data_IF_029434448405
#
_entry.id   IF_029434448405
#
_cell.length_a   1.000
_cell.length_b   1.000
_cell.length_c   1.000
_cell.angle_alpha   90.00
_cell.angle_beta   90.00
_cell.angle_gamma   90.00
#
_symmetry.space_group_name_H-M   'P 1'
#
loop_
_entity.id
_entity.type
_entity.pdbx_description
1 polymer ?
#
# COMPACT_ATOMS: atom_id res chain seq x y z
N UNK A 1 -1.37 1.24 -6.27
CA UNK A 1 -2.59 2.02 -6.61
C UNK A 1 -3.72 0.98 -7.46
N UNK A 2 -5.01 1.46 -8.03
CA UNK A 2 -5.85 0.84 -8.32
C UNK A 2 -7.43 1.61 -8.38
N UNK A 3 -8.33 1.37 -8.82
CA UNK A 3 -9.64 2.15 -9.05
C UNK A 3 -10.64 1.06 -7.76
N UNK A 4 -11.73 1.55 -7.57
CA UNK A 4 -13.03 1.66 -6.87
C UNK A 4 -13.75 -0.02 -7.83
N UNK A 5 -13.53 0.33 -9.26
CA UNK A 5 -13.77 -0.93 -9.84
C UNK A 5 -13.36 -1.85 -9.98
N UNK A 6 -11.77 -1.92 -9.75
CA UNK A 6 -10.56 -2.88 -9.75
C UNK A 6 -11.21 -3.48 -8.11
N UNK A 7 -10.86 -2.65 -7.05
CA UNK A 7 -11.65 -2.77 -5.69
C UNK A 7 -12.79 -3.81 -5.73
N UNK A 8 -13.86 -3.46 -6.30
CA UNK A 8 -14.77 -4.27 -6.27
C UNK A 8 -15.07 -5.87 -6.80
N UNK A 9 -14.04 -5.35 -8.05
CA UNK A 9 -13.74 -6.90 -8.82
C UNK A 9 -12.98 -8.22 -7.95
N UNK A 10 -12.08 -7.80 -7.50
CA UNK A 10 -10.72 -8.29 -6.81
C UNK A 10 -10.40 -7.31 -5.29
N UNK A 11 -11.37 -7.43 -4.24
CA UNK A 11 -10.60 -6.78 -2.97
C UNK A 11 -9.86 -7.41 -2.52
N UNK A 12 -10.10 -8.91 -2.44
CA UNK A 12 -8.82 -9.58 -1.51
C UNK A 12 -7.40 -9.49 -1.67
N UNK A 13 -7.38 -8.61 -3.19
CA UNK A 13 -5.93 -8.72 -4.10
C UNK A 13 -5.17 -7.06 -3.05
N UNK A 14 -6.16 -6.27 -2.59
CA UNK A 14 -5.98 -4.92 -1.74
C UNK A 14 -5.79 -5.69 -0.45
N UNK A 15 -6.58 -6.71 0.35
CA UNK A 15 -6.37 -6.96 1.47
C UNK A 15 -4.52 -7.18 1.64
N UNK A 16 -4.30 -8.37 0.91
CA UNK A 16 -3.29 -8.93 0.44
C UNK A 16 -2.45 -8.24 0.30
N UNK A 17 -2.56 -7.04 -0.58
CA UNK A 17 -1.48 -6.11 -0.31
C UNK A 17 -1.33 -5.42 1.04
N UNK A 18 -2.60 -4.84 1.43
CA UNK A 18 -2.50 -4.74 3.06
C UNK A 18 -1.80 -5.49 4.17
N UNK A 19 -1.68 -6.29 4.41
CA UNK A 19 -1.24 -7.66 5.30
C UNK A 19 0.27 -7.64 4.86
N UNK A 20 0.54 -7.86 3.31
CA UNK A 20 2.19 -8.03 2.87
C UNK A 20 2.64 -6.58 3.78
N UNK A 21 2.04 -5.09 3.42
CA UNK A 21 3.16 -4.67 3.66
C UNK A 21 3.18 -3.68 5.11
N UNK A 22 1.91 -4.16 5.98
CA UNK A 22 1.99 -4.31 7.29
C UNK A 22 2.09 -5.12 8.23
N UNK A 23 1.92 -6.44 8.14
CA UNK A 23 2.31 -7.87 8.90
C UNK A 23 3.60 -8.36 8.67
N UNK A 24 4.23 -8.02 9.63
CA UNK A 24 5.45 -8.96 10.05
C UNK A 24 5.35 -10.57 10.73
N UNK A 25 6.22 -11.30 11.02
CA UNK A 25 6.15 -12.58 11.88
C UNK A 25 5.37 -12.22 12.98
N UNK A 26 5.98 -11.19 13.45
CA UNK A 26 5.82 -11.02 15.00
C UNK A 26 4.88 -9.75 15.59
N UNK A 27 4.08 -9.07 14.55
CA UNK A 27 3.03 -7.93 15.05
C UNK A 27 2.56 -7.02 13.52
N UNK A 28 2.84 -6.10 13.75
CA UNK A 28 2.57 -4.81 13.05
C UNK A 28 3.61 -3.87 12.85
N UNK A 29 3.87 -3.59 12.21
CA UNK A 29 4.99 -2.66 11.26
C UNK A 29 5.09 -0.89 11.65
N UNK A 30 4.68 -0.44 12.57
CA UNK A 30 4.34 0.59 13.10
C UNK A 30 4.73 1.80 12.99
N UNK A 31 6.50 1.72 12.09
CA UNK A 31 6.84 2.37 11.52
C UNK A 31 6.55 2.87 9.66
N UNK A 32 5.50 2.57 8.99
CA UNK A 32 5.29 2.33 8.26
C UNK A 32 3.35 2.37 7.94
N UNK A 33 3.13 3.22 6.35
CA UNK A 33 1.44 3.38 6.75
C UNK A 33 1.11 2.44 4.78
N UNK A 34 0.35 1.69 4.65
CA UNK A 34 -0.46 1.54 3.76
C UNK A 34 -1.39 2.32 3.06
N UNK A 35 -1.57 2.83 1.74
CA UNK A 35 -2.29 3.86 0.96
C UNK A 35 -2.62 3.07 -0.02
N UNK A 36 -4.03 2.67 -0.24
CA UNK A 36 -4.60 2.84 -1.36
C UNK A 36 -5.20 3.45 -2.13
N UNK A 37 -4.61 3.80 -3.30
CA UNK A 37 -4.85 5.12 -3.87
C UNK A 37 -5.87 4.63 -4.90
N UNK A 38 -7.27 5.15 -4.90
CA UNK A 38 -7.97 5.07 -5.99
C UNK A 38 -8.49 6.06 -7.11
N UNK A 39 -7.69 5.99 -8.14
CA UNK A 39 -7.16 7.19 -9.36
C UNK A 39 -8.64 7.93 -10.01
N UNK A 40 -9.71 6.85 -9.97
CA UNK A 40 -11.32 7.07 -10.48
C UNK A 40 -11.58 8.28 -9.45
N UNK A 41 -11.87 8.23 -7.98
CA UNK A 41 -12.33 8.62 -6.96
C UNK A 41 -11.53 10.12 -6.61
N UNK A 42 -9.84 10.31 -7.28
CA UNK A 42 -8.99 10.90 -6.29
C UNK A 42 -9.07 10.58 -5.02
N UNK A 43 -9.18 9.39 -4.41
CA UNK A 43 -9.37 9.32 -3.08
C UNK A 43 -8.28 8.39 -2.49
N UNK A 44 -7.91 8.35 -1.37
CA UNK A 44 -7.20 7.61 -0.96
C UNK A 44 -7.55 6.66 0.75
N UNK A 45 -7.36 5.34 0.73
CA UNK A 45 -7.46 4.74 2.20
C UNK A 45 -6.29 4.82 2.80
N UNK A 46 -5.61 5.59 3.78
CA UNK A 46 -4.34 5.28 4.73
C UNK A 46 -4.91 4.41 5.77
N UNK A 47 -4.06 3.41 6.02
CA UNK A 47 -3.78 2.84 7.13
C UNK A 47 -2.45 3.06 7.75
N UNK A 48 -2.62 3.26 9.13
CA UNK A 48 -1.31 3.95 9.94
C UNK A 48 -0.84 2.57 10.71
N UNK A 49 0.57 1.82 10.59
CA UNK A 49 0.66 0.32 10.74
C UNK A 49 0.89 1.05 12.98
N UNK A 50 1.51 2.23 12.99
CA UNK A 50 1.33 2.83 14.86
C UNK A 50 -0.07 2.72 15.03
N UNK A 51 -1.31 2.50 14.68
CA UNK A 51 -2.52 3.00 15.14
C UNK A 51 -3.56 2.24 14.99
N UNK A 52 -3.18 0.92 13.64
CA UNK A 52 -4.77 -0.21 13.05
C UNK A 52 -4.57 -0.80 14.27
N UNK A 53 -5.28 -1.28 14.90
CA UNK A 53 -5.58 -2.54 15.83
C UNK A 53 -6.79 -3.49 15.24
N UNK A 54 -6.45 -4.65 15.54
CA UNK A 54 -7.49 -5.71 14.70
C UNK A 54 -6.93 -6.07 12.99
N UNK A 55 -6.06 -5.77 12.56
CA UNK A 55 -5.50 -6.32 11.27
C UNK A 55 -4.90 -7.81 11.70
N UNK A 56 -5.38 -8.75 11.24
CA UNK A 56 -5.37 -10.01 11.37
C UNK A 56 -4.48 -10.62 9.73
N UNK A 57 -4.11 -11.78 9.69
CA UNK A 57 -3.19 -11.60 8.57
C UNK A 57 -4.15 -12.53 7.74
N UNK A 58 -5.68 -12.93 7.89
CA UNK A 58 -6.54 -13.62 7.09
C UNK A 58 -6.95 -12.09 6.23
N UNK A 59 -7.65 -12.62 4.54
CA UNK A 59 -7.93 -12.36 3.68
C UNK A 59 -9.21 -11.50 3.73
N UNK A 60 -9.91 -12.17 4.75
CA UNK A 60 -11.65 -11.79 4.85
C UNK A 60 -11.46 -9.80 6.09
N UNK A 61 -10.64 -10.41 6.96
CA UNK A 61 -10.75 -9.24 8.00
C UNK A 61 -9.77 -7.88 7.56
N UNK A 62 -8.69 -8.36 6.59
CA UNK A 62 -7.70 -7.02 6.12
C UNK A 62 -8.50 -6.58 4.77
N UNK A 63 -9.55 -6.95 4.49
CA UNK A 63 -10.84 -6.97 3.12
C UNK A 63 -11.23 -5.94 3.36
N UNK A 64 -11.81 -6.56 4.85
CA UNK A 64 -13.26 -6.06 5.87
C UNK A 64 -13.13 -4.79 6.39
N UNK A 65 -11.64 -4.28 6.45
CA UNK A 65 -11.02 -3.29 6.96
C UNK A 65 -11.49 -1.86 5.49
N UNK A 66 -10.49 -2.54 4.87
CA UNK A 66 -10.65 -1.56 3.28
C UNK A 66 -12.27 -1.33 2.67
N UNK A 67 -13.67 -2.16 3.16
CA UNK A 67 -14.98 -2.48 3.18
C UNK A 67 -15.12 -1.06 3.60
N UNK A 68 -15.05 -1.26 5.32
CA UNK A 68 -15.69 -0.07 6.26
C UNK A 68 -15.15 1.53 5.65
N UNK A 69 -13.77 1.27 5.89
CA UNK A 69 -12.95 2.68 4.96
C UNK A 69 -14.14 2.85 4.00
N UNK A 70 -14.14 2.58 3.24
CA UNK A 70 -15.08 2.99 1.56
C UNK A 70 -16.21 3.22 1.44
N UNK A 71 -17.33 2.58 3.01
CA UNK A 71 -18.50 3.23 3.35
C UNK A 71 -18.20 4.74 3.73
N UNK A 72 -17.01 4.83 4.43
CA UNK A 72 -17.30 5.92 5.94
C UNK A 72 -17.52 5.38 7.06
N UNK A 73 -17.10 4.37 7.95
CA UNK A 73 -17.31 3.60 8.77
C UNK A 73 -15.96 3.69 9.23
N UNK A 74 -15.53 4.60 10.51
CA UNK A 74 -14.65 4.74 10.88
C UNK A 74 -13.84 3.59 12.02
N UNK A 75 -12.77 3.50 11.15
CA UNK A 75 -11.77 2.36 12.30
C UNK A 75 -10.77 3.27 12.82
N UNK A 76 -10.00 2.17 14.03
CA UNK A 76 -8.56 2.80 14.44
C UNK A 76 -7.69 2.62 13.62
N UNK A 77 -6.70 4.15 13.25
CA UNK A 77 -5.61 3.96 12.50
C UNK A 77 -6.21 4.13 11.22
N UNK A 78 -7.58 4.03 10.45
CA UNK A 78 -7.62 4.44 9.34
C UNK A 78 -8.00 5.85 9.06
N UNK A 79 -7.76 6.21 7.84
CA UNK A 79 -8.24 7.49 7.17
C UNK A 79 -8.46 7.85 6.18
N UNK A 80 -8.85 8.02 5.30
CA UNK A 80 -9.92 8.22 4.06
C UNK A 80 -9.57 9.67 3.96
N UNK A 81 -9.07 10.16 2.65
CA UNK A 81 -8.26 11.01 2.27
C UNK A 81 -9.31 11.16 1.08
N UNK A 82 -9.74 12.17 0.92
CA UNK A 82 -10.73 13.06 -0.90
C UNK A 82 -9.77 13.69 -1.39
N UNK A 83 -9.64 14.01 -2.57
CA UNK A 83 -9.16 15.05 -3.19
C UNK A 83 -8.02 15.19 -3.16
N UNK A 84 -7.04 14.00 -2.84
CA UNK A 84 -6.12 14.26 -2.92
C UNK A 84 -4.88 14.03 -4.31
N UNK A 85 -3.84 14.27 -4.40
CA UNK A 85 -2.77 13.87 -5.13
C UNK A 85 -1.83 12.75 -5.02
N UNK A 86 -1.26 11.90 -5.51
CA UNK A 86 -0.44 10.79 -4.95
C UNK A 86 0.94 11.42 -4.48
N UNK A 87 1.21 12.47 -5.16
CA UNK A 87 2.80 13.37 -4.11
C UNK A 87 2.56 14.21 -3.35
N UNK A 88 1.19 14.31 -2.45
CA UNK A 88 1.07 14.67 -1.39
C UNK A 88 0.84 13.54 -0.20
N UNK A 89 0.60 12.30 -0.84
CA UNK A 89 0.68 11.33 -0.21
C UNK A 89 2.17 10.50 0.42
N UNK A 90 2.86 10.83 -0.50
CA UNK A 90 4.50 10.07 -0.47
C UNK A 90 5.39 10.84 0.07
N UNK A 91 6.05 9.83 1.33
CA UNK A 91 7.37 10.30 1.49
C UNK A 91 9.08 9.41 1.23
N UNK A 92 9.54 10.70 0.93
CA UNK A 92 10.84 10.67 0.93
C UNK A 92 10.88 10.25 -1.40
N UNK A 93 11.59 9.29 -1.56
CA UNK A 93 11.86 9.12 -3.42
C UNK A 93 10.60 8.06 -3.38
N UNK A 94 10.23 8.24 -4.77
CA UNK A 94 9.01 6.91 -5.35
C UNK A 94 9.21 6.17 -6.30
N UNK A 95 9.79 4.81 -5.50
CA UNK A 95 9.94 3.54 -5.86
C UNK A 95 9.14 3.00 -6.82
N UNK A 96 9.21 2.15 -7.73
CA UNK A 96 8.35 1.48 -8.36
C UNK A 96 9.20 -0.15 -8.93
N UNK A 97 7.70 -0.68 -9.73
CA UNK A 97 8.47 -2.30 -10.22
C UNK A 97 9.49 -2.27 -10.96
N UNK A 98 9.38 -1.00 -11.54
CA UNK A 98 9.84 -0.93 -13.34
C UNK A 98 11.40 -1.36 -13.20
N UNK A 99 11.71 -1.70 -14.36
CA UNK A 99 13.43 -2.21 -14.35
C UNK A 99 14.40 -1.33 -13.67
N UNK A 100 15.02 -1.91 -12.91
CA UNK A 100 15.96 -0.40 -12.13
C UNK A 100 16.55 -0.96 -10.80
N UNK A 101 17.75 -0.94 -9.88
CA UNK A 101 18.25 -1.42 -9.17
C UNK A 101 18.72 -1.03 -8.11
N UNK A 102 17.51 0.52 -8.06
CA UNK A 102 17.41 1.34 -6.52
C UNK A 102 17.26 0.61 -5.26
N UNK A 103 18.29 1.25 -4.81
CA UNK A 103 18.55 0.90 -3.10
C UNK A 103 18.09 1.66 -2.09
N UNK A 104 17.20 2.03 -1.81
CA UNK A 104 16.64 2.96 -0.73
C UNK A 104 17.36 3.02 0.07
N UNK A 105 17.46 4.26 0.88
CA UNK A 105 18.20 4.28 2.30
C UNK A 105 17.19 5.82 2.69
N UNK A 106 16.75 5.37 4.26
CA UNK A 106 15.59 6.19 4.73
C UNK A 106 14.43 5.81 3.81
N UNK A 107 13.80 7.22 4.47
CA UNK A 107 12.37 7.00 4.25
C UNK A 107 12.01 7.04 2.47
N UNK A 108 10.79 6.53 2.47
CA UNK A 108 10.70 5.83 0.92
C UNK A 108 9.34 5.40 0.45
N UNK A 109 8.83 6.07 -0.45
CA UNK A 109 7.57 5.22 -0.91
C UNK A 109 7.42 4.35 -1.98
N UNK A 110 6.87 3.15 -1.76
CA UNK A 110 6.72 2.17 -2.77
C UNK A 110 4.86 2.34 -3.82
N UNK A 111 5.42 2.01 -4.93
CA UNK A 111 3.90 2.16 -5.63
C UNK A 111 4.59 0.52 -6.33
N UNK A 112 3.12 0.06 -5.64
CA UNK A 112 2.99 -1.16 -6.82
C UNK A 112 1.17 -1.03 -7.54
N UNK A 113 1.38 -1.35 -8.66
CA UNK A 113 -0.05 -1.30 -9.13
C UNK A 113 -1.07 -2.56 -9.57
N UNK A 114 -1.90 -2.18 -9.00
CA UNK A 114 -3.21 -3.28 -9.32
C UNK A 114 -3.79 -3.14 -11.02
N UNK A 115 -3.77 -1.87 -11.15
CA UNK A 115 -3.85 -0.95 -12.51
C UNK A 115 -2.86 -0.32 -13.09
N UNK A 116 -2.35 -0.27 -14.41
CA UNK A 116 -1.41 0.49 -14.35
C UNK A 116 -1.93 1.61 -14.86
N UNK A 117 -0.65 2.85 -14.29
CA UNK A 117 -0.94 4.27 -14.64
C UNK A 117 0.56 4.71 -14.67
N UNK A 118 0.27 5.70 -15.64
CA UNK A 118 1.56 6.48 -15.82
C UNK A 118 1.89 7.16 -14.60
N UNK A 119 3.07 7.09 -13.75
CA UNK A 119 3.69 7.75 -12.92
C UNK A 119 5.18 8.00 -13.05
N UNK A 120 5.22 9.16 -13.07
CA UNK A 120 7.03 10.14 -12.59
C UNK A 120 7.36 9.24 -11.26
N UNK A 121 8.07 8.29 -11.38
CA UNK A 121 8.82 7.95 -10.11
C UNK A 121 10.41 8.04 -10.11
N UNK A 122 10.91 8.60 -9.03
CA UNK A 122 12.37 8.43 -8.68
C UNK A 122 13.08 7.72 -9.67
N UNK A 123 12.89 6.38 -9.46
CA UNK A 123 13.64 5.03 -9.69
C UNK A 123 13.05 3.35 -9.86
N UNK A 124 13.09 3.01 -10.07
CA UNK A 124 12.79 0.74 -10.47
C UNK A 124 13.46 0.28 -9.29
N UNK A 125 12.79 -0.71 -8.84
CA UNK A 125 13.31 -1.67 -8.06
C UNK A 125 13.87 -3.14 -8.72
N UNK A 126 13.12 -3.32 -9.93
CA UNK A 126 12.96 -4.61 -10.80
C UNK A 126 12.15 -5.46 -10.18
N UNK A 127 10.74 -5.12 -9.84
CA UNK A 127 10.06 -6.25 -8.55
C UNK A 127 8.57 -6.12 -9.78
N UNK A 128 8.54 -5.57 -10.65
CA UNK A 128 7.54 -5.00 -11.36
C UNK A 128 6.68 -6.52 -12.24
N UNK A 129 7.39 -7.75 -12.66
CA UNK A 129 6.97 -9.08 -12.78
C UNK A 129 6.20 -9.80 -11.31
N UNK A 130 6.19 -9.11 -10.27
CA UNK A 130 6.03 -10.21 -8.97
C UNK A 130 4.42 -9.13 -9.24
N UNK A 131 3.33 -10.01 -8.40
CA UNK A 131 2.42 -9.03 -7.87
C UNK A 131 2.67 -8.52 -6.47
N UNK A 132 1.80 -7.24 -6.34
CA UNK A 132 1.87 -6.39 -5.44
C UNK A 132 2.16 -6.68 -4.04
N UNK A 133 1.36 -8.06 -3.34
CA UNK A 133 1.67 -8.20 -2.45
C UNK A 133 3.48 -9.26 -2.13
N UNK A 134 3.93 -9.55 -3.10
CA UNK A 134 5.20 -9.96 -2.97
C UNK A 134 5.77 -8.91 -3.68
N UNK A 135 5.77 -7.82 -4.15
CA UNK A 135 6.71 -6.87 -4.09
C UNK A 135 6.82 -6.40 -2.85
N UNK A 136 5.62 -5.61 -1.94
CA UNK A 136 5.56 -5.27 -0.35
C UNK A 136 6.21 -6.13 0.43
N UNK A 137 6.67 -7.76 0.67
CA UNK A 137 7.75 -8.09 1.14
C UNK A 137 8.57 -8.34 1.06
N UNK A 138 9.17 -8.07 0.13
CA UNK A 138 10.25 -7.78 -0.83
C UNK A 138 11.36 -6.47 -0.29
N UNK A 139 10.36 -5.72 -0.38
CA UNK A 139 10.90 -4.31 -0.17
C UNK A 139 10.98 -3.99 1.63
N UNK A 140 9.95 -4.50 2.11
CA UNK A 140 10.12 -4.41 3.73
C UNK A 140 11.30 -5.29 3.51
N UNK A 141 11.81 -6.25 3.22
CA UNK A 141 12.75 -7.63 3.79
C UNK A 141 14.11 -6.26 3.36
N UNK A 142 13.89 -5.71 2.24
CA UNK A 142 15.26 -4.47 2.08
C UNK A 142 15.56 -3.64 2.95
N UNK A 143 14.37 -2.92 3.08
CA UNK A 143 14.52 -2.23 4.38
C UNK A 143 14.65 -1.92 5.06
N UNK A 144 14.78 -3.68 5.95
CA UNK A 144 15.18 -4.24 7.36
C UNK A 144 16.83 -4.00 7.04
N UNK A 145 17.11 -4.71 5.61
CA UNK A 145 18.41 -4.86 6.17
C UNK A 145 19.11 -3.27 5.39
N UNK A 146 18.93 -2.18 5.29
CA UNK A 146 19.78 -0.93 4.90
C UNK A 146 20.11 0.03 6.31
#
# INVERSE_FOLDING_TARGET
MTSLDRFNEAPYLHGKALVASLLISNGIRHDAEFVMYLVDARMAVKVLGSAVRSLFPDEESSTGILRKALRGVRHPGVRVLKNVDLRELSRGILVDGRPGNCRVKGDFTYLAYLERLDIDVDCGSGLGDMPPHHQFAVINIEADRG
#
